data_IF_386955836844
#
_entry.id   IF_386955836844
#
_cell.length_a   1.000
_cell.length_b   1.000
_cell.length_c   1.000
_cell.angle_alpha   90.00
_cell.angle_beta   90.00
_cell.angle_gamma   90.00
#
_symmetry.space_group_name_H-M   'P 1'
#
loop_
_entity.id
_entity.type
_entity.pdbx_description
1 polymer ?
#
# COMPACT_ATOMS: atom_id res chain seq x y z
N UNK A 1 44.34 41.03 31.40
CA UNK A 1 45.51 40.91 32.20
C UNK A 1 45.19 41.76 33.23
N UNK A 2 45.89 41.16 35.14
CA UNK A 2 46.97 40.21 35.23
C UNK A 2 45.96 38.97 35.90
N UNK A 3 46.44 37.65 35.75
CA UNK A 3 47.92 36.92 36.51
C UNK A 3 46.52 36.37 37.42
N UNK A 4 46.72 35.29 38.55
CA UNK A 4 47.71 33.81 38.41
C UNK A 4 47.04 33.21 39.37
N UNK A 5 46.65 32.18 39.02
CA UNK A 5 47.32 30.69 39.57
C UNK A 5 47.96 30.21 40.89
N UNK A 6 47.30 28.53 41.28
CA UNK A 6 48.10 27.75 41.55
C UNK A 6 46.79 27.03 42.59
N UNK A 7 47.50 25.72 43.36
CA UNK A 7 47.76 24.77 42.36
C UNK A 7 47.65 23.41 43.70
N UNK A 8 47.29 22.02 43.05
CA UNK A 8 47.87 20.47 43.47
C UNK A 8 46.89 20.25 44.69
N UNK A 9 46.43 19.57 45.10
CA UNK A 9 47.15 17.63 44.94
C UNK A 9 46.30 16.15 45.62
N UNK A 10 46.64 15.64 44.70
CA UNK A 10 46.29 13.77 44.99
C UNK A 10 45.38 13.47 45.85
N UNK A 11 44.61 12.40 45.87
CA UNK A 11 44.55 10.90 46.13
C UNK A 11 42.76 10.57 46.29
N UNK A 12 42.67 9.33 46.20
CA UNK A 12 43.49 7.85 45.47
C UNK A 12 42.46 6.83 45.08
N UNK A 13 42.87 6.37 44.46
CA UNK A 13 42.33 4.93 44.20
C UNK A 13 40.47 4.22 44.57
N UNK A 14 40.05 3.96 43.46
CA UNK A 14 39.82 2.58 43.40
C UNK A 14 39.40 1.58 42.14
N UNK A 15 39.85 0.31 41.77
CA UNK A 15 39.45 -0.62 40.90
C UNK A 15 38.51 -1.46 40.92
N UNK A 16 37.89 -1.47 39.86
CA UNK A 16 36.91 -2.74 40.19
C UNK A 16 37.02 -3.82 38.20
N UNK A 17 37.89 -4.33 38.32
CA UNK A 17 38.29 -5.67 37.38
C UNK A 17 37.06 -5.85 37.00
N UNK A 18 36.63 -5.80 35.46
CA UNK A 18 35.88 -6.41 34.10
C UNK A 18 36.50 -8.04 34.00
N UNK A 19 35.53 -9.12 33.93
CA UNK A 19 36.06 -10.12 33.53
C UNK A 19 35.74 -10.45 32.24
N UNK A 20 36.88 -10.41 31.43
CA UNK A 20 36.59 -10.91 29.61
C UNK A 20 36.18 -12.19 29.65
N UNK A 21 34.93 -11.73 28.54
CA UNK A 21 34.20 -13.39 28.64
C UNK A 21 34.62 -14.01 27.41
N UNK A 22 35.52 -14.69 27.13
CA UNK A 22 35.98 -15.48 25.90
C UNK A 22 35.08 -16.12 24.89
N UNK A 23 34.48 -15.81 23.56
CA UNK A 23 33.93 -16.36 22.80
C UNK A 23 35.17 -17.56 22.06
N UNK A 24 34.47 -19.14 22.13
CA UNK A 24 35.36 -19.46 21.04
C UNK A 24 34.34 -19.82 19.89
N UNK A 25 34.86 -19.24 18.72
CA UNK A 25 34.36 -19.18 17.74
C UNK A 25 35.04 -21.35 16.96
N UNK A 26 33.83 -21.67 16.70
CA UNK A 26 33.99 -22.50 15.50
C UNK A 26 33.31 -22.54 14.56
N UNK A 27 34.37 -22.44 13.50
CA UNK A 27 33.47 -22.43 11.74
C UNK A 27 34.09 -23.89 11.30
N UNK A 28 32.88 -24.17 10.40
CA UNK A 28 33.14 -25.24 10.00
C UNK A 28 33.74 -26.22 9.57
N UNK A 29 33.32 -27.44 8.73
CA UNK A 29 33.34 -27.82 7.17
C UNK A 29 31.59 -28.24 6.72
N UNK A 30 31.89 -28.90 5.58
CA UNK A 30 30.32 -29.48 4.95
C UNK A 30 30.77 -31.28 4.67
N UNK A 31 29.96 -31.52 4.56
CA UNK A 31 29.77 -33.33 3.80
C UNK A 31 29.44 -32.69 2.48
N UNK A 32 30.07 -33.61 1.62
CA UNK A 32 29.84 -33.94 0.63
C UNK A 32 28.76 -34.97 -0.16
N UNK A 33 28.07 -34.65 -1.15
CA UNK A 33 27.86 -35.45 -2.50
C UNK A 33 27.11 -36.73 -2.19
N UNK A 34 25.94 -37.12 -2.74
CA UNK A 34 25.58 -38.53 -3.39
C UNK A 34 24.77 -37.70 -4.62
N UNK A 35 25.38 -37.64 -5.64
CA UNK A 35 24.78 -37.75 -7.43
C UNK A 35 24.22 -39.45 -7.52
N UNK A 36 23.01 -39.13 -8.18
CA UNK A 36 22.86 -40.77 -9.11
C UNK A 36 22.11 -40.46 -10.16
N UNK A 37 22.64 -40.13 -11.25
CA UNK A 37 22.00 -40.51 -12.60
C UNK A 37 21.34 -41.46 -12.64
N UNK A 38 20.49 -41.66 -13.50
CA UNK A 38 19.54 -42.56 -14.04
C UNK A 38 18.86 -42.00 -15.49
N UNK A 39 19.54 -42.45 -16.69
CA UNK A 39 18.79 -42.09 -18.03
C UNK A 39 17.48 -43.43 -18.35
N UNK A 40 16.87 -43.70 -18.76
CA UNK A 40 16.49 -43.65 -19.96
C UNK A 40 15.41 -45.61 -19.78
N UNK A 41 14.82 -46.32 -20.98
CA UNK A 41 13.55 -45.84 -22.14
C UNK A 41 12.70 -45.79 -22.91
N UNK A 42 11.84 -45.22 -23.20
CA UNK A 42 10.29 -45.63 -24.18
C UNK A 42 10.43 -47.01 -24.77
N UNK A 43 8.79 -47.25 -24.57
CA UNK A 43 8.51 -46.77 -26.09
C UNK A 43 7.13 -47.33 -26.08
N UNK A 44 6.35 -46.53 -27.02
CA UNK A 44 4.67 -46.80 -27.40
C UNK A 44 4.36 -45.98 -28.68
N UNK A 45 4.89 -46.15 -30.23
CA UNK A 45 4.72 -46.21 -31.35
C UNK A 45 3.62 -45.34 -31.84
N UNK A 46 3.95 -44.46 -33.19
CA UNK A 46 3.15 -43.49 -33.37
C UNK A 46 2.44 -44.67 -34.62
N UNK A 47 0.95 -44.15 -35.09
CA UNK A 47 0.97 -44.55 -36.54
C UNK A 47 -0.22 -42.91 -36.90
N UNK A 48 -0.08 -42.74 -37.87
CA UNK A 48 -0.38 -41.28 -38.87
C UNK A 48 -1.43 -40.89 -39.11
N UNK A 49 -1.20 -39.80 -39.97
CA UNK A 49 -2.57 -39.04 -39.86
C UNK A 49 -3.68 -38.67 -41.05
N UNK A 50 -4.48 -37.76 -41.24
CA UNK A 50 -5.31 -37.32 -42.05
C UNK A 50 -5.85 -36.08 -42.03
N UNK A 51 -5.78 -35.39 -43.40
CA UNK A 51 -5.95 -33.94 -43.63
C UNK A 51 -7.19 -33.96 -44.22
N UNK A 52 -7.31 -32.54 -43.85
CA UNK A 52 -8.78 -31.80 -43.99
C UNK A 52 -8.53 -29.93 -43.62
N UNK A 53 -9.43 -29.42 -44.40
CA UNK A 53 -9.14 -28.47 -44.99
C UNK A 53 -8.74 -27.22 -44.15
N UNK A 54 -7.71 -26.09 -44.78
CA UNK A 54 -7.50 -24.79 -44.49
C UNK A 54 -8.86 -23.94 -45.01
N UNK A 55 -9.56 -23.37 -43.28
CA UNK A 55 -10.30 -22.14 -43.63
C UNK A 55 -9.56 -21.01 -42.89
N UNK A 56 -8.90 -20.65 -43.84
CA UNK A 56 -8.69 -19.08 -43.03
C UNK A 56 -10.27 -18.14 -42.51
N UNK A 57 -10.34 -17.74 -41.48
CA UNK A 57 -11.51 -16.55 -41.29
C UNK A 57 -11.06 -15.29 -41.48
N UNK A 58 -11.76 -14.11 -42.41
CA UNK A 58 -11.52 -13.38 -42.98
C UNK A 58 -11.41 -12.36 -41.04
N UNK A 59 -10.59 -11.67 -41.43
CA UNK A 59 -9.63 -10.62 -40.20
C UNK A 59 -10.97 -9.53 -40.58
N UNK A 60 -12.28 -9.56 -40.14
CA UNK A 60 -13.36 -8.60 -39.65
C UNK A 60 -12.73 -8.15 -38.73
N UNK A 61 -12.53 -6.84 -39.03
CA UNK A 61 -12.70 -5.62 -37.64
C UNK A 61 -13.81 -5.34 -37.00
N UNK A 62 -13.84 -5.86 -35.14
CA UNK A 62 -14.18 -5.73 -34.48
C UNK A 62 -14.06 -5.05 -33.57
N UNK A 63 -13.91 -3.21 -33.49
CA UNK A 63 -13.96 -2.48 -32.70
C UNK A 63 -14.95 -2.64 -31.42
N UNK A 64 -14.65 -3.81 -31.00
CA UNK A 64 -15.17 -3.71 -29.04
C UNK A 64 -14.04 -2.94 -28.57
N UNK A 65 -14.61 -2.02 -27.99
CA UNK A 65 -14.14 -0.70 -27.32
C UNK A 65 -13.98 -1.46 -25.71
N UNK A 66 -12.92 -1.03 -25.25
CA UNK A 66 -12.63 -1.51 -24.00
C UNK A 66 -13.46 -1.48 -22.63
N UNK A 67 -14.32 -1.53 -22.71
CA UNK A 67 -15.17 -1.23 -21.30
C UNK A 67 -14.61 -2.99 -20.30
N UNK A 68 -13.22 -2.43 -20.13
CA UNK A 68 -12.75 -3.33 -18.90
C UNK A 68 -13.94 -3.71 -17.66
N UNK A 69 -13.71 -5.09 -17.25
CA UNK A 69 -14.90 -5.08 -16.43
C UNK A 69 -14.73 -4.88 -14.77
N UNK A 70 -15.53 -4.29 -14.32
CA UNK A 70 -15.16 -4.23 -12.71
C UNK A 70 -14.90 -5.00 -12.23
N UNK A 71 -13.73 -5.19 -11.54
CA UNK A 71 -13.19 -6.84 -10.01
C UNK A 71 -13.96 -6.81 -9.09
N UNK A 72 -14.92 -7.86 -8.90
CA UNK A 72 -15.48 -8.08 -7.62
C UNK A 72 -14.01 -8.63 -6.83
N UNK A 73 -14.14 -7.96 -5.08
CA UNK A 73 -13.09 -8.78 -4.42
C UNK A 73 -14.37 -9.18 -2.82
N UNK A 74 -14.10 -10.25 -2.19
CA UNK A 74 -14.36 -10.91 -1.52
C UNK A 74 -13.71 -10.19 -0.41
N UNK A 75 -14.26 -9.58 0.46
CA UNK A 75 -13.70 -9.08 1.75
C UNK A 75 -14.44 -9.16 3.53
N UNK A 76 -13.44 -9.64 3.67
CA UNK A 76 -14.62 -10.45 5.48
C UNK A 76 -15.54 -9.52 6.12
N UNK A 77 -15.29 -7.83 5.86
CA UNK A 77 -15.80 -6.93 6.20
C UNK A 77 -16.95 -6.31 5.84
N UNK A 78 -16.67 -5.70 4.36
CA UNK A 78 -17.93 -5.12 3.86
C UNK A 78 -18.45 -5.77 2.66
N UNK A 79 -18.03 -7.59 3.11
CA UNK A 79 -18.43 -8.35 1.52
C UNK A 79 -17.69 -8.15 0.61
N UNK A 80 -19.22 -7.91 -0.46
CA UNK A 80 -18.14 -7.94 -1.82
C UNK A 80 -18.04 -6.26 -2.29
N UNK A 81 -16.81 -6.60 -2.73
CA UNK A 81 -16.41 -4.65 -2.88
C UNK A 81 -16.44 -4.94 -4.71
N UNK A 82 -16.72 -3.88 -5.64
CA UNK A 82 -16.57 -3.98 -6.68
C UNK A 82 -15.31 -2.58 -7.03
N UNK A 83 -14.65 -3.09 -7.87
CA UNK A 83 -13.13 -2.25 -7.90
C UNK A 83 -13.40 -1.66 -8.98
N UNK A 84 -13.40 0.07 -9.53
CA UNK A 84 -13.16 0.20 -10.78
C UNK A 84 -11.78 -0.60 -11.63
N UNK A 85 -11.86 -0.59 -12.96
CA UNK A 85 -10.92 -1.03 -13.60
C UNK A 85 -9.46 -0.40 -13.42
N UNK A 86 -9.13 0.75 -13.86
CA UNK A 86 -7.84 1.40 -13.45
C UNK A 86 -7.67 1.37 -12.20
N UNK A 87 -8.65 0.74 -11.00
CA UNK A 87 -8.08 0.90 -9.77
C UNK A 87 -7.00 -1.12 -9.46
N UNK A 88 -7.90 -1.72 -10.66
CA UNK A 88 -7.60 -3.00 -10.56
C UNK A 88 -6.03 -3.38 -11.31
N UNK A 89 -5.78 -1.99 -12.25
CA UNK A 89 -4.86 -2.02 -13.04
C UNK A 89 -4.15 -1.63 -11.98
N UNK A 90 -4.32 -0.73 -11.01
CA UNK A 90 -2.71 -0.08 -9.84
C UNK A 90 -3.06 -1.01 -8.92
N UNK A 91 -3.89 -1.98 -8.89
CA UNK A 91 -3.70 -3.07 -7.84
C UNK A 91 -2.96 -4.17 -7.85
N UNK A 92 -2.66 -4.41 -9.50
CA UNK A 92 -2.16 -5.77 -9.83
C UNK A 92 -0.92 -5.42 -10.40
N UNK A 93 -0.40 -3.82 -9.86
CA UNK A 93 1.39 -3.79 -10.11
C UNK A 93 2.25 -4.26 -8.69
N UNK A 94 3.42 -4.36 -8.85
CA UNK A 94 4.85 -4.65 -7.68
C UNK A 94 4.31 -3.86 -6.61
N UNK A 95 4.64 -2.27 -6.90
CA UNK A 95 4.28 -1.35 -6.20
C UNK A 95 3.11 -1.17 -5.23
N UNK A 96 2.20 -2.00 -5.21
CA UNK A 96 1.15 -1.86 -4.82
C UNK A 96 0.81 -3.38 -4.05
N UNK A 97 1.22 -4.90 -4.64
CA UNK A 97 1.32 -5.80 -4.13
C UNK A 97 2.26 -6.09 -3.27
N UNK A 98 3.33 -5.35 -3.24
CA UNK A 98 4.41 -5.24 -2.04
C UNK A 98 3.87 -5.33 -0.53
N UNK A 99 2.23 -4.40 -0.71
CA UNK A 99 1.65 -4.34 0.42
C UNK A 99 0.89 -5.32 1.42
N UNK A 100 1.70 -6.48 0.41
CA UNK A 100 0.90 -7.66 1.26
C UNK A 100 1.55 -8.08 2.17
N UNK A 101 2.65 -8.14 2.55
CA UNK A 101 4.28 -7.99 2.81
C UNK A 101 4.18 -6.90 4.12
N UNK A 102 3.62 -6.01 4.19
CA UNK A 102 3.50 -5.02 5.61
C UNK A 102 1.95 -4.98 6.14
N UNK A 103 2.66 -5.59 7.51
CA UNK A 103 1.32 -5.56 8.48
C UNK A 103 1.01 -4.38 8.89
N UNK A 104 -0.29 -4.50 8.79
CA UNK A 104 -1.04 -3.29 9.19
C UNK A 104 -0.59 -2.34 10.87
N UNK A 105 -0.75 -2.79 11.70
CA UNK A 105 -0.17 -3.02 12.85
C UNK A 105 1.01 -3.26 12.93
N UNK A 106 1.79 -3.56 12.70
CA UNK A 106 3.13 -3.78 12.72
C UNK A 106 3.56 -4.61 13.70
N UNK A 107 4.27 -4.51 14.92
CA UNK A 107 4.45 -4.95 16.23
C UNK A 107 3.38 -5.64 16.87
N UNK A 108 2.20 -5.12 16.85
CA UNK A 108 1.14 -5.69 17.52
C UNK A 108 0.84 -6.90 16.98
N UNK A 109 1.18 -7.56 15.95
CA UNK A 109 0.83 -8.81 15.57
C UNK A 109 1.57 -9.78 16.43
N UNK A 110 3.21 -9.81 16.72
CA UNK A 110 3.89 -10.10 17.83
C UNK A 110 3.21 -10.54 19.21
N UNK A 111 2.26 -9.90 19.66
CA UNK A 111 1.38 -9.89 20.66
C UNK A 111 0.31 -9.89 20.62
N UNK A 112 -0.45 -10.21 19.52
CA UNK A 112 -2.19 -10.33 19.07
C UNK A 112 -1.70 -11.48 17.87
N UNK A 113 -2.08 -12.76 17.51
CA UNK A 113 -1.73 -13.41 16.50
C UNK A 113 -2.47 -13.03 15.63
N UNK A 114 -3.60 -12.84 16.04
CA UNK A 114 -5.56 -12.32 15.36
C UNK A 114 -4.90 -11.21 14.20
N UNK A 115 -4.22 -10.04 14.63
CA UNK A 115 -3.40 -9.14 14.08
C UNK A 115 -2.79 -8.98 12.99
N UNK A 116 -3.24 -10.13 11.65
CA UNK A 116 -2.17 -10.72 11.31
C UNK A 116 -2.33 -9.97 9.36
N UNK A 117 -3.78 -8.83 9.92
CA UNK A 117 -3.88 -8.50 8.42
C UNK A 117 -2.58 -6.94 7.92
N UNK A 118 -2.62 -7.07 6.49
CA UNK A 118 -1.74 -6.51 6.56
C UNK A 118 -2.50 -5.14 5.64
N UNK A 119 -1.59 -3.92 4.97
CA UNK A 119 -2.01 -2.74 4.53
C UNK A 119 -2.82 -2.69 3.13
N UNK A 120 -2.56 -4.24 2.58
CA UNK A 120 -3.25 -4.73 1.23
C UNK A 120 -4.94 -4.75 1.06
N UNK A 121 -5.12 -5.75 2.01
CA UNK A 121 -6.67 -5.36 1.80
C UNK A 121 -7.08 -3.87 2.84
N UNK A 122 -6.43 -3.30 3.47
CA UNK A 122 -6.59 -2.21 4.13
C UNK A 122 -7.10 -1.49 3.23
N UNK A 123 -6.11 -1.25 2.02
CA UNK A 123 -6.12 -0.12 1.00
C UNK A 123 -7.18 0.05 0.12
N UNK A 124 -7.65 -1.57 0.04
CA UNK A 124 -8.66 -2.08 -0.61
C UNK A 124 -10.07 -1.25 -0.41
N UNK A 125 -10.24 -2.07 1.12
CA UNK A 125 -11.60 -1.39 1.85
C UNK A 125 -11.40 0.16 1.77
N UNK A 126 -10.17 0.66 1.97
CA UNK A 126 -10.43 2.37 1.83
C UNK A 126 -10.71 3.27 0.45
N UNK A 127 -10.53 2.11 -0.81
CA UNK A 127 -10.48 2.30 -1.62
C UNK A 127 -12.47 2.69 -2.31
N UNK A 128 -12.65 1.32 -1.52
CA UNK A 128 -13.95 1.12 -1.37
C UNK A 128 -14.81 2.49 -0.67
N UNK A 129 -14.51 2.41 0.50
CA UNK A 129 -15.45 3.07 1.66
C UNK A 129 -15.59 4.60 1.03
N UNK A 130 -13.82 5.49 0.81
CA UNK A 130 -14.13 6.29 0.12
C UNK A 130 -14.95 7.03 -1.52
N UNK A 131 -15.10 5.50 -2.29
CA UNK A 131 -15.96 5.73 -3.76
C UNK A 131 -17.64 5.68 -3.08
N UNK A 132 -17.92 4.95 -1.47
CA UNK A 132 -19.04 5.12 -1.34
C UNK A 132 -19.62 6.37 -0.56
N UNK A 133 -18.25 6.68 -0.08
CA UNK A 133 -18.87 8.17 0.60
C UNK A 133 -18.93 9.24 -0.13
N UNK A 134 -17.79 9.29 -1.33
CA UNK A 134 -18.63 10.23 -2.21
C UNK A 134 -19.56 10.15 -2.93
N UNK A 135 -19.70 9.40 -3.37
CA UNK A 135 -20.93 8.49 -4.37
C UNK A 135 -22.06 8.96 -3.64
N UNK A 136 -22.49 8.77 -2.50
CA UNK A 136 -23.47 8.84 -1.75
C UNK A 136 -23.67 10.47 -1.34
N UNK A 137 -22.49 11.65 -1.48
CA UNK A 137 -22.29 12.84 -0.87
C UNK A 137 -23.46 13.43 -2.36
N UNK A 138 -22.68 12.37 -3.42
CA UNK A 138 -22.98 13.34 -5.04
C UNK A 138 -24.69 13.06 -4.97
N UNK A 139 -24.83 11.85 -4.38
CA UNK A 139 -26.76 11.69 -4.42
C UNK A 139 -27.21 12.46 -4.03
N UNK A 140 -26.72 12.64 -2.26
CA UNK A 140 -27.72 13.59 -1.93
C UNK A 140 -27.90 15.01 -1.92
N UNK A 141 -26.35 15.68 -2.45
CA UNK A 141 -26.49 17.17 -2.54
C UNK A 141 -25.56 17.16 -4.24
N UNK A 142 -26.32 17.06 -4.87
CA UNK A 142 -26.22 17.39 -6.66
C UNK A 142 -25.90 18.63 -6.97
N UNK A 143 -25.95 19.88 -5.70
CA UNK A 143 -25.25 21.06 -5.86
C UNK A 143 -23.97 21.43 -5.76
N UNK A 144 -23.39 20.19 -4.86
CA UNK A 144 -21.95 19.93 -5.17
C UNK A 144 -21.12 19.85 -6.49
N UNK A 145 -22.25 19.48 -7.56
CA UNK A 145 -21.23 19.25 -8.88
C UNK A 145 -20.17 18.27 -8.81
N UNK A 146 -20.24 17.19 -8.33
CA UNK A 146 -19.28 15.86 -8.26
C UNK A 146 -19.20 14.98 -9.37
N UNK A 147 -18.31 14.99 -9.84
CA UNK A 147 -17.81 14.22 -11.21
C UNK A 147 -17.65 12.98 -11.23
N UNK A 148 -17.58 12.34 -12.26
CA UNK A 148 -17.06 10.45 -12.16
C UNK A 148 -15.63 11.08 -11.89
N UNK A 149 -15.40 11.74 -12.42
CA UNK A 149 -13.73 12.23 -12.27
C UNK A 149 -13.35 12.33 -10.91
N UNK A 150 -14.05 13.01 -10.01
CA UNK A 150 -13.98 13.56 -8.66
C UNK A 150 -13.64 11.88 -7.84
N UNK A 151 -14.65 11.48 -8.15
CA UNK A 151 -15.00 10.09 -7.48
C UNK A 151 -13.96 8.60 -7.49
N UNK A 152 -13.65 8.83 -9.18
CA UNK A 152 -12.69 7.94 -9.21
C UNK A 152 -10.71 8.70 -8.88
N UNK A 153 -10.67 10.06 -8.61
CA UNK A 153 -9.79 10.41 -7.94
C UNK A 153 -9.64 9.90 -6.23
N UNK A 154 -10.68 10.54 -5.92
CA UNK A 154 -11.12 9.82 -4.33
C UNK A 154 -10.53 8.88 -4.17
N UNK A 155 -11.15 7.62 -4.54
CA UNK A 155 -11.40 5.90 -4.93
C UNK A 155 -9.78 5.75 -4.59
N UNK A 156 -8.77 6.00 -5.93
CA UNK A 156 -7.53 6.11 -6.02
C UNK A 156 -6.65 6.83 -4.92
N UNK A 157 -6.68 7.85 -4.64
CA UNK A 157 -6.28 8.30 -3.30
C UNK A 157 -6.40 7.59 -1.93
N UNK A 158 -7.21 6.80 -2.17
CA UNK A 158 -8.08 6.07 -0.78
C UNK A 158 -7.11 4.75 -0.84
N UNK A 159 -7.00 4.55 -1.99
CA UNK A 159 -6.38 3.15 -2.43
C UNK A 159 -4.75 3.42 -2.66
N UNK A 160 -4.29 4.38 -2.55
CA UNK A 160 -2.55 5.23 -2.97
C UNK A 160 -2.46 5.67 -1.35
N UNK A 161 -2.74 5.96 -0.56
CA UNK A 161 -2.68 6.81 0.96
C UNK A 161 -1.17 5.81 1.27
N UNK A 162 -1.47 4.32 1.48
CA UNK A 162 -0.39 3.75 2.02
C UNK A 162 0.64 3.46 1.07
N UNK A 163 0.98 3.67 0.33
CA UNK A 163 1.83 3.02 -0.69
C UNK A 163 3.33 3.10 -0.15
N UNK A 164 3.48 4.24 0.96
CA UNK A 164 4.62 4.64 1.45
C UNK A 164 4.82 4.05 2.50
N UNK A 165 4.32 3.14 3.21
CA UNK A 165 4.68 2.60 4.43
C UNK A 165 5.63 1.65 3.97
N UNK A 166 6.51 1.74 5.22
CA UNK A 166 7.56 0.88 4.94
C UNK A 166 7.77 -0.65 5.83
N UNK A 167 8.96 -1.19 6.38
CA UNK A 167 8.59 -2.33 7.54
C UNK A 167 7.91 -1.74 8.72
N UNK A 168 7.24 -2.83 9.15
CA UNK A 168 6.38 -2.69 10.58
C UNK A 168 5.82 -0.87 10.31
N UNK A 169 5.29 -0.51 9.74
CA UNK A 169 4.22 0.44 9.41
C UNK A 169 4.77 1.94 9.90
N UNK A 170 4.00 2.46 10.75
CA UNK A 170 4.30 3.59 11.87
C UNK A 170 5.55 4.43 12.51
N UNK A 171 6.31 2.51 13.06
CA UNK A 171 7.01 2.48 13.75
C UNK A 171 8.91 2.82 12.42
N UNK A 172 8.51 2.04 11.10
CA UNK A 172 9.12 2.84 10.36
C UNK A 172 9.76 4.50 10.20
N UNK A 173 8.55 5.22 9.52
CA UNK A 173 8.49 6.86 10.03
C UNK A 173 8.08 7.09 11.14
N UNK A 174 7.85 6.60 12.16
CA UNK A 174 7.47 7.46 12.79
C UNK A 174 8.47 7.40 14.39
N UNK A 175 9.42 6.23 14.00
CA UNK A 175 10.46 5.88 14.83
C UNK A 175 11.89 5.94 14.30
N UNK A 176 12.13 4.99 13.61
CA UNK A 176 13.36 4.47 12.70
C UNK A 176 13.83 5.77 11.55
N UNK A 177 13.18 6.25 10.87
CA UNK A 177 13.64 7.46 10.29
C UNK A 177 13.98 8.49 10.75
N UNK A 178 13.29 8.79 12.06
CA UNK A 178 13.70 10.22 13.14
C UNK A 178 14.91 10.39 13.77
N UNK A 179 15.02 8.72 14.17
CA UNK A 179 16.39 8.09 14.70
C UNK A 179 17.46 8.07 13.75
N UNK A 180 17.58 8.19 12.45
CA UNK A 180 18.71 8.55 11.69
C UNK A 180 18.53 9.65 10.99
N UNK A 181 17.87 10.86 11.19
CA UNK A 181 17.52 12.30 10.78
C UNK A 181 17.00 12.23 9.87
N UNK A 182 15.69 11.54 9.78
CA UNK A 182 14.77 11.48 8.59
C UNK A 182 13.35 11.73 9.05
N UNK A 183 13.06 12.90 8.56
CA UNK A 183 11.85 13.17 9.12
C UNK A 183 10.80 12.66 8.05
N UNK A 184 10.66 12.20 7.07
CA UNK A 184 9.89 11.98 5.95
C UNK A 184 8.72 10.73 6.54
N UNK A 185 7.77 11.31 6.11
CA UNK A 185 6.05 10.63 6.24
C UNK A 185 5.72 9.97 5.51
N UNK A 186 5.03 8.72 5.96
CA UNK A 186 4.94 7.47 5.07
C UNK A 186 3.72 8.61 3.70
N UNK A 187 3.03 9.56 4.01
CA UNK A 187 2.40 9.72 3.49
C UNK A 187 2.92 10.96 1.80
N UNK A 188 4.23 11.48 2.15
CA UNK A 188 5.03 12.04 1.01
C UNK A 188 5.75 10.64 0.21
N UNK A 189 6.08 9.71 1.12
CA UNK A 189 6.45 8.44 -0.02
C UNK A 189 5.46 7.94 -0.73
N UNK A 190 4.37 7.66 -0.09
CA UNK A 190 3.10 7.43 -1.04
C UNK A 190 3.06 7.96 -2.48
N UNK A 191 3.26 9.43 -2.19
CA UNK A 191 3.14 10.38 -3.51
C UNK A 191 4.13 9.76 -4.54
N UNK A 192 5.61 9.37 -4.03
CA UNK A 192 6.33 9.14 -4.31
C UNK A 192 6.38 8.16 -5.27
N UNK A 193 5.68 7.09 -4.49
CA UNK A 193 5.45 5.26 -4.87
C UNK A 193 4.49 5.35 -5.92
N UNK A 194 3.58 6.46 -5.62
CA UNK A 194 2.32 6.47 -7.11
C UNK A 194 2.93 7.02 -8.29
N UNK A 195 3.75 7.99 -8.07
CA UNK A 195 4.12 8.30 -9.33
C UNK A 195 5.42 7.56 -10.46
N UNK A 196 5.95 6.55 -9.28
CA UNK A 196 6.85 5.57 -9.57
C UNK A 196 6.05 4.23 -10.21
N UNK A 197 5.36 3.87 -9.35
CA UNK A 197 4.02 3.03 -9.93
C UNK A 197 3.47 3.21 -11.47
N UNK A 198 2.99 4.63 -11.37
CA UNK A 198 2.23 5.05 -12.86
C UNK A 198 3.11 5.11 -13.77
N UNK A 199 4.48 5.38 -13.64
CA UNK A 199 5.68 5.02 -14.62
C UNK A 199 6.23 3.92 -15.14
N UNK A 200 6.59 3.14 -14.27
CA UNK A 200 6.97 2.12 -14.79
C UNK A 200 6.38 0.77 -15.04
N UNK A 201 4.85 1.16 -14.64
CA UNK A 201 3.67 0.35 -15.45
C UNK A 201 2.78 1.02 -16.62
N UNK A 202 3.43 1.91 -16.97
CA UNK A 202 2.83 2.76 -18.44
C UNK A 202 1.23 3.08 -18.38
N UNK A 203 0.64 3.46 -17.03
CA UNK A 203 -0.62 3.45 -16.46
C UNK A 203 -1.06 4.94 -17.52
N UNK A 204 -0.26 5.66 -17.81
CA UNK A 204 -0.62 7.05 -18.43
C UNK A 204 -1.97 6.35 -19.58
N UNK A 205 -1.60 5.79 -20.49
CA UNK A 205 -2.84 5.63 -21.53
C UNK A 205 -3.86 5.58 -20.68
N UNK A 206 -3.96 4.12 -19.54
CA UNK A 206 -5.46 3.51 -18.88
C UNK A 206 -5.62 5.08 -18.13
N UNK A 207 -5.05 5.82 -17.59
CA UNK A 207 -5.62 6.80 -17.40
C UNK A 207 -6.47 8.03 -18.02
N UNK A 208 -6.00 8.49 -18.87
CA UNK A 208 -6.32 9.23 -20.26
C UNK A 208 -7.80 8.52 -20.71
N UNK A 209 -7.93 7.03 -20.67
CA UNK A 209 -8.75 6.93 -21.06
C UNK A 209 -10.41 6.30 -19.97
N UNK A 210 -10.03 6.37 -18.87
CA UNK A 210 -10.73 6.59 -17.86
C UNK A 210 -11.38 7.95 -17.10
N UNK A 211 -10.64 8.68 -17.52
CA UNK A 211 -10.66 10.76 -17.24
C UNK A 211 -11.09 10.65 -18.36
N UNK A 212 -12.45 11.73 -18.00
CA UNK A 212 -12.86 12.89 -18.48
C UNK A 212 -12.29 14.72 -19.27
N UNK A 213 -11.59 14.80 -18.04
CA UNK A 213 -10.64 15.87 -17.51
C UNK A 213 -9.11 15.36 -18.04
N UNK A 214 -8.45 16.69 -17.59
CA UNK A 214 -6.98 16.44 -17.99
C UNK A 214 -6.22 15.84 -16.56
N UNK A 215 -5.56 14.93 -17.60
CA UNK A 215 -4.76 14.06 -16.68
C UNK A 215 -3.70 14.67 -15.59
N UNK A 216 -3.13 15.80 -16.04
CA UNK A 216 -2.10 16.25 -15.03
C UNK A 216 -2.74 16.75 -13.89
N UNK A 217 -4.04 17.09 -14.42
CA UNK A 217 -4.98 18.30 -13.15
C UNK A 217 -5.48 16.89 -12.09
N UNK A 218 -5.84 15.65 -12.48
CA UNK A 218 -6.43 14.20 -12.27
C UNK A 218 -5.04 13.68 -10.71
N UNK A 219 -4.52 13.78 -11.73
CA UNK A 219 -3.09 13.63 -10.72
C UNK A 219 -2.42 14.09 -10.13
N UNK A 220 -2.72 15.43 -10.08
CA UNK A 220 -1.96 16.08 -9.50
C UNK A 220 -2.92 16.23 -8.01
N UNK A 221 -4.22 16.73 -8.33
CA UNK A 221 -5.58 16.06 -6.76
C UNK A 221 -5.32 15.13 -6.34
N UNK A 222 -5.32 13.70 -6.83
CA UNK A 222 -4.75 12.62 -6.35
C UNK A 222 -3.30 12.57 -5.36
N UNK A 223 -2.47 13.42 -5.44
CA UNK A 223 -1.72 13.26 -5.05
C UNK A 223 -1.54 14.30 -3.90
N UNK A 224 -2.47 15.45 -4.08
CA UNK A 224 -2.46 16.27 -2.60
C UNK A 224 -3.63 15.63 -2.07
N UNK A 225 -4.57 14.62 -2.64
CA UNK A 225 -5.57 13.95 -1.73
C UNK A 225 -4.36 12.95 -0.84
N UNK A 226 -3.81 12.65 -1.10
CA UNK A 226 -2.41 11.62 -0.07
C UNK A 226 -1.65 12.31 0.86
N UNK A 227 -0.92 13.15 -0.10
CA UNK A 227 -0.12 14.25 0.92
C UNK A 227 -0.94 15.75 0.87
N UNK A 228 -1.59 15.63 1.90
CA UNK A 228 -2.87 16.75 2.28
C UNK A 228 -1.67 17.78 2.99
N UNK A 229 -1.97 18.90 2.59
CA UNK A 229 -0.91 20.44 3.20
C UNK A 229 -1.93 20.78 4.43
N UNK A 230 -1.42 21.49 5.46
CA UNK A 230 -2.01 22.69 6.23
C UNK A 230 -2.96 23.67 5.06
N UNK A 231 -4.32 24.18 5.23
CA UNK A 231 -4.47 25.07 5.23
C UNK A 231 -4.67 26.61 5.34
N UNK A 232 -4.25 26.79 6.80
CA UNK A 232 -4.16 27.62 8.01
C UNK A 232 -3.15 29.53 6.67
N UNK A 233 -2.55 28.60 5.98
CA UNK A 233 -2.17 29.92 4.89
C UNK A 233 -2.76 30.20 3.97
N UNK A 234 -4.16 29.48 3.85
CA UNK A 234 -4.65 29.82 2.47
C UNK A 234 -5.13 28.61 1.70
N UNK A 235 -5.62 28.87 0.60
CA UNK A 235 -6.16 27.59 0.03
C UNK A 235 -4.69 26.61 -0.73
N UNK A 236 -4.05 25.53 -0.71
CA UNK A 236 -2.55 25.15 -1.04
C UNK A 236 -2.92 24.50 -2.32
N UNK A 237 -3.98 23.88 -2.81
CA UNK A 237 -4.29 23.28 -3.79
C UNK A 237 -4.38 23.22 -4.92
N UNK A 238 -3.84 22.96 -6.18
CA UNK A 238 -4.08 23.02 -7.49
C UNK A 238 -5.05 22.16 -8.01
N UNK A 239 -5.19 20.95 -7.50
CA UNK A 239 -6.01 19.94 -8.41
C UNK A 239 -7.49 20.10 -8.34
N UNK A 240 -7.98 20.61 -7.35
CA UNK A 240 -9.14 21.34 -7.46
C UNK A 240 -9.72 22.53 -7.17
N UNK A 241 -10.64 23.57 -7.14
CA UNK A 241 -11.04 24.92 -6.68
C UNK A 241 -11.61 24.69 -5.43
N UNK A 242 -11.40 25.73 -4.36
CA UNK A 242 -11.82 25.63 -2.74
C UNK A 242 -13.55 24.86 -2.90
N UNK A 243 -14.47 25.48 -3.88
CA UNK A 243 -15.11 25.06 -3.78
C UNK A 243 -15.54 23.21 -3.67
N UNK A 244 -14.28 22.54 -4.03
CA UNK A 244 -14.53 21.17 -3.53
C UNK A 244 -13.86 21.05 -2.00
N UNK A 245 -13.35 21.60 -1.27
CA UNK A 245 -12.74 21.37 -0.59
C UNK A 245 -13.15 20.14 0.39
N UNK A 246 -14.33 20.02 0.59
CA UNK A 246 -14.98 18.93 1.32
C UNK A 246 -14.03 17.65 0.90
N UNK A 247 -14.20 17.59 -0.57
CA UNK A 247 -13.63 16.10 -0.93
C UNK A 247 -12.07 16.09 -0.23
N UNK A 248 -11.32 17.31 -0.31
CA UNK A 248 -10.10 17.05 0.29
C UNK A 248 -10.20 16.28 2.10
N UNK A 249 -10.80 16.94 2.65
CA UNK A 249 -11.45 16.14 3.84
C UNK A 249 -11.96 14.78 4.14
N UNK A 250 -12.57 14.24 2.90
CA UNK A 250 -12.72 12.74 3.08
C UNK A 250 -11.41 12.08 3.41
N UNK A 251 -10.52 12.69 2.81
CA UNK A 251 -9.12 11.47 3.03
C UNK A 251 -8.37 12.21 4.41
N UNK A 252 -8.23 13.64 4.40
CA UNK A 252 -7.50 14.36 5.86
C UNK A 252 -7.75 13.74 6.83
N UNK A 253 -8.52 13.15 7.18
CA UNK A 253 -8.87 12.62 8.92
C UNK A 253 -9.61 11.62 9.51
N UNK A 254 -10.90 11.26 7.93
CA UNK A 254 -11.47 10.55 8.58
C UNK A 254 -11.73 8.84 8.59
N UNK A 255 -10.55 8.73 7.21
CA UNK A 255 -9.65 7.28 6.79
C UNK A 255 -8.74 6.94 7.27
N UNK A 256 -7.76 7.54 7.57
CA UNK A 256 -6.74 7.33 7.13
C UNK A 256 -6.01 6.44 8.29
N UNK A 257 -6.35 5.98 9.14
CA UNK A 257 -5.90 4.89 10.33
C UNK A 257 -7.12 4.41 11.31
N UNK A 258 -7.65 5.75 12.04
CA UNK A 258 -8.47 4.87 13.06
C UNK A 258 -9.62 4.65 13.03
N UNK A 259 -10.65 5.54 12.04
CA UNK A 259 -11.97 4.94 11.89
C UNK A 259 -11.79 3.59 11.07
N UNK A 260 -10.70 3.29 9.78
CA UNK A 260 -10.60 2.17 9.35
C UNK A 260 -9.68 1.22 9.99
N UNK A 261 -9.60 0.94 11.14
CA UNK A 261 -8.90 0.30 11.78
C UNK A 261 -10.67 -0.09 12.80
N UNK A 262 -11.13 0.21 13.48
CA UNK A 262 -12.18 0.36 13.63
C UNK A 262 -13.26 -0.40 12.93
N UNK A 263 -13.83 -0.20 11.71
CA UNK A 263 -14.28 -0.83 10.51
C UNK A 263 -13.40 -2.12 10.15
N UNK A 264 -12.56 -2.30 10.08
CA UNK A 264 -11.48 -3.16 9.24
C UNK A 264 -10.72 -4.24 10.79
N UNK A 265 -11.52 -4.21 11.24
CA UNK A 265 -11.61 -5.62 11.66
C UNK A 265 -10.38 -5.81 13.42
N UNK A 266 -9.72 -4.36 13.02
CA UNK A 266 -8.83 -4.29 14.85
C UNK A 266 -9.26 -5.28 15.77
N UNK A 267 -10.75 -5.02 15.78
CA UNK A 267 -11.79 -5.32 17.08
C UNK A 267 -11.74 -6.98 16.42
N UNK A 268 -12.47 -6.85 15.39
CA UNK A 268 -12.70 -8.63 15.04
C UNK A 268 -11.36 -9.43 15.11
N UNK A 269 -10.49 -8.85 15.29
CA UNK A 269 -9.48 -10.30 14.93
C UNK A 269 -8.27 -9.90 16.37
N UNK A 270 -8.53 -8.58 17.11
CA UNK A 270 -7.91 -8.69 18.26
C UNK A 270 -8.90 -9.37 19.89
N UNK A 271 -10.08 -8.87 19.49
CA UNK A 271 -10.92 -9.80 20.43
C UNK A 271 -10.93 -10.96 19.75
N UNK A 272 -10.02 -12.09 20.88
CA UNK A 272 -10.62 -13.43 20.72
C UNK A 272 -11.54 -13.40 21.19
N UNK A 273 -12.72 -14.50 19.83
CA UNK A 273 -13.72 -14.67 19.67
C UNK A 273 -14.94 -14.26 21.35
N UNK A 274 -15.15 -13.40 22.00
CA UNK A 274 -16.39 -13.49 22.72
C UNK A 274 -17.56 -13.23 22.03
N UNK A 275 -18.17 -14.59 21.45
CA UNK A 275 -19.13 -14.96 20.78
C UNK A 275 -20.25 -15.49 21.69
N UNK A 276 -20.89 -15.06 22.30
CA UNK A 276 -22.21 -15.61 23.27
C UNK A 276 -22.54 -17.14 22.55
N UNK A 277 -21.83 -17.92 23.89
CA UNK A 277 -22.71 -19.59 23.71
C UNK A 277 -23.70 -19.42 25.15
N UNK A 278 -24.89 -18.92 24.62
CA UNK A 278 -25.68 -19.65 25.81
C UNK A 278 -27.05 -20.39 24.47
N UNK A 279 -27.00 -21.21 24.34
CA UNK A 279 -28.26 -21.54 23.78
C UNK A 279 -29.10 -21.86 25.10
#
# INVERSE_FOLDING_TARGET
MPLKENKRKNAGQTGTTQPKRQTTEQEHEPSEAIESSGEQPSPFSEVPGEHGPSQTPDRQSTSNGLQAKKKIFNDPIHGHIEIHPLCVKIIDTPQFQRLRSIKQVGGTYFVYPGASHNRFEHSIGVCHLAGQFVSALRVGQSELNITDDDVLCVQIAGLCHDLGHGPFSHMFDGRFLPSIGNETRHESLSVKMFHHLVKENELDTDFRLHFKEDLNTNKKFITELIDTKDENRGWPYEGRDKKKRFLYEVTLGRFNDTFCSLLLGTIVFCSGGGGEGRI
#
